data_IF_422625171861
#
_entry.id   IF_422625171861
#
_cell.length_a   1.000
_cell.length_b   1.000
_cell.length_c   1.000
_cell.angle_alpha   90.00
_cell.angle_beta   90.00
_cell.angle_gamma   90.00
#
_symmetry.space_group_name_H-M   'P 1'
#
loop_
_entity.id
_entity.type
_entity.pdbx_description
1 polymer ?
#
# COMPACT_ATOMS: atom_id res chain seq x y z
N UNK A 1 -10.94 -11.85 63.23
CA UNK A 1 -10.81 -10.24 63.53
C UNK A 1 -11.51 -9.32 62.88
N UNK A 2 -13.21 -9.22 62.83
CA UNK A 2 -13.92 -8.27 62.26
C UNK A 2 -15.23 -8.07 63.93
N UNK A 3 -14.76 -8.92 64.99
CA UNK A 3 -15.87 -8.92 66.09
C UNK A 3 -15.62 -7.48 66.81
N UNK A 4 -14.47 -6.63 67.01
CA UNK A 4 -14.25 -6.06 67.68
C UNK A 4 -14.53 -4.31 66.94
N UNK A 5 -14.38 -4.35 66.11
CA UNK A 5 -14.70 -2.99 64.97
C UNK A 5 -15.87 -2.06 65.43
N UNK A 6 -15.77 -0.83 65.86
CA UNK A 6 -17.07 -0.12 65.97
C UNK A 6 -17.40 0.05 65.01
N UNK A 7 -19.05 0.29 65.32
CA UNK A 7 -19.79 0.56 64.02
C UNK A 7 -19.83 1.39 63.18
N UNK A 8 -19.19 2.71 63.76
CA UNK A 8 -18.66 3.69 62.39
C UNK A 8 -17.96 2.62 61.29
N UNK A 9 -16.80 1.85 61.49
CA UNK A 9 -15.74 1.28 60.94
C UNK A 9 -16.62 -0.11 60.04
N UNK A 10 -17.25 -0.70 60.72
CA UNK A 10 -18.17 -1.02 59.65
C UNK A 10 -18.97 -0.56 58.68
N UNK A 11 -19.39 0.61 58.85
CA UNK A 11 -20.18 0.96 58.02
C UNK A 11 -19.67 1.77 57.02
N UNK A 12 -18.26 2.52 57.04
CA UNK A 12 -17.15 3.02 56.58
C UNK A 12 -16.77 1.66 55.53
N UNK A 13 -16.70 0.55 56.09
CA UNK A 13 -16.23 -0.96 55.09
C UNK A 13 -17.29 -1.29 54.27
N UNK A 14 -18.48 -0.98 54.59
CA UNK A 14 -19.73 -1.16 53.92
C UNK A 14 -19.63 -0.04 52.74
N UNK A 15 -19.86 1.26 52.56
CA UNK A 15 -20.01 2.32 52.03
C UNK A 15 -18.47 2.07 51.23
N UNK A 16 -17.12 1.77 51.87
CA UNK A 16 -16.02 1.83 50.70
C UNK A 16 -15.87 0.88 49.71
N UNK A 17 -16.57 -0.08 50.03
CA UNK A 17 -16.18 -1.90 49.09
C UNK A 17 -17.01 -1.19 47.96
N UNK A 18 -17.83 -0.82 47.67
CA UNK A 18 -19.01 -0.20 46.58
C UNK A 18 -18.28 1.26 45.94
N UNK A 19 -18.10 1.54 46.21
CA UNK A 19 -17.27 3.11 45.98
C UNK A 19 -16.07 2.59 45.27
N UNK A 20 -15.08 1.82 45.59
CA UNK A 20 -13.77 1.81 45.24
C UNK A 20 -14.28 0.44 44.30
N UNK A 21 -14.84 -0.39 43.74
CA UNK A 21 -15.27 -1.46 43.29
C UNK A 21 -15.72 -0.58 41.87
N UNK A 22 -16.52 0.43 42.35
CA UNK A 22 -17.25 1.79 41.12
C UNK A 22 -16.58 2.15 40.37
N UNK A 23 -15.42 2.83 41.19
CA UNK A 23 -14.24 3.63 40.59
C UNK A 23 -12.98 2.27 39.77
N UNK A 24 -13.17 1.49 40.03
CA UNK A 24 -12.32 0.33 39.05
C UNK A 24 -13.08 0.33 38.23
N UNK A 25 -14.26 -0.18 37.82
CA UNK A 25 -14.80 -0.83 36.95
C UNK A 25 -14.69 0.84 35.92
N UNK A 26 -15.39 2.14 36.64
CA UNK A 26 -15.17 3.20 35.67
C UNK A 26 -14.16 3.28 34.84
N UNK A 27 -13.27 3.17 35.33
CA UNK A 27 -11.37 3.17 34.98
C UNK A 27 -11.21 2.23 33.55
N UNK A 28 -11.92 0.73 34.52
CA UNK A 28 -11.64 -0.39 32.88
C UNK A 28 -12.86 0.01 32.38
N UNK A 29 -12.97 0.30 31.80
CA UNK A 29 -14.46 0.77 31.05
C UNK A 29 -13.93 2.58 30.30
N UNK A 30 -13.49 3.28 30.52
CA UNK A 30 -12.73 4.20 30.20
C UNK A 30 -11.16 3.65 29.39
N UNK A 31 -10.83 2.54 30.00
CA UNK A 31 -9.77 2.15 29.54
C UNK A 31 -10.01 1.13 27.94
N UNK A 32 -11.29 0.85 27.86
CA UNK A 32 -11.44 -0.08 27.10
C UNK A 32 -12.14 0.60 25.90
N UNK A 33 -12.73 1.94 26.22
CA UNK A 33 -13.02 3.15 24.95
C UNK A 33 -11.81 3.67 24.62
N UNK A 34 -10.50 4.02 25.21
CA UNK A 34 -9.63 4.91 24.88
C UNK A 34 -9.00 3.69 23.72
N UNK A 35 -8.99 2.19 24.06
CA UNK A 35 -8.59 1.76 23.72
C UNK A 35 -8.54 1.02 22.05
N UNK A 36 -10.26 1.18 22.48
CA UNK A 36 -11.25 1.16 21.03
C UNK A 36 -10.82 2.41 20.23
N UNK A 37 -10.98 3.50 20.66
CA UNK A 37 -10.82 4.74 19.96
C UNK A 37 -9.59 4.95 19.26
N UNK A 38 -8.53 4.12 19.33
CA UNK A 38 -6.81 4.36 19.55
C UNK A 38 -6.99 3.45 18.15
N UNK A 39 -7.38 2.15 18.38
CA UNK A 39 -7.77 0.80 17.76
C UNK A 39 -8.19 1.80 16.16
N UNK A 40 -9.37 2.14 16.23
CA UNK A 40 -10.24 2.53 15.12
C UNK A 40 -9.39 3.72 14.23
N UNK A 41 -8.51 4.82 15.27
CA UNK A 41 -7.79 5.51 14.34
C UNK A 41 -6.20 4.68 13.53
N UNK A 42 -5.98 3.88 14.24
CA UNK A 42 -4.99 3.09 13.45
C UNK A 42 -5.75 2.40 12.44
N UNK A 43 -6.67 1.88 12.62
CA UNK A 43 -7.65 1.39 11.18
C UNK A 43 -7.94 2.26 9.80
N UNK A 44 -7.99 3.46 10.45
CA UNK A 44 -8.17 4.32 9.27
C UNK A 44 -6.94 5.36 9.10
N UNK A 45 -5.98 5.55 10.11
CA UNK A 45 -4.45 5.38 8.97
C UNK A 45 -4.16 4.44 8.38
N UNK A 46 -3.91 3.28 8.40
CA UNK A 46 -3.92 2.54 7.69
C UNK A 46 -4.46 2.32 6.24
N UNK A 47 -5.78 2.27 6.62
CA UNK A 47 -6.65 2.21 5.49
C UNK A 47 -6.17 3.68 4.46
N UNK A 48 -6.36 4.57 4.79
CA UNK A 48 -5.47 6.12 4.12
C UNK A 48 -4.31 5.78 2.95
N UNK A 49 -3.38 5.29 3.95
CA UNK A 49 -2.10 4.60 3.15
C UNK A 49 -2.24 3.47 2.47
N UNK A 50 -2.63 2.28 2.39
CA UNK A 50 -3.10 1.45 1.66
C UNK A 50 -4.03 2.43 0.05
N UNK A 51 -5.12 3.42 0.23
CA UNK A 51 -5.14 4.09 -0.81
C UNK A 51 -4.71 4.76 -1.57
N UNK A 52 -3.66 5.30 -0.71
CA UNK A 52 -2.81 5.93 -1.64
C UNK A 52 -1.47 5.18 -1.97
N UNK A 53 -1.12 4.24 -1.77
CA UNK A 53 -0.29 2.97 -2.45
C UNK A 53 -1.60 2.95 -3.51
N UNK A 54 -2.37 2.16 -3.58
CA UNK A 54 -2.83 2.07 -4.33
C UNK A 54 -2.76 2.66 -5.50
N UNK A 55 -3.37 4.26 -5.37
CA UNK A 55 -3.12 5.53 -6.57
C UNK A 55 -1.87 5.33 -7.06
N UNK A 56 -1.06 5.42 -6.50
CA UNK A 56 0.93 5.52 -6.61
C UNK A 56 0.53 3.88 -7.78
N UNK A 57 0.00 2.71 -7.42
CA UNK A 57 0.50 1.31 -8.12
C UNK A 57 -0.17 1.72 -9.18
N UNK A 58 -1.67 2.59 -9.77
CA UNK A 58 -2.56 3.05 -11.09
C UNK A 58 -1.58 3.53 -11.84
N UNK A 59 -0.55 4.59 -11.10
CA UNK A 59 -0.65 5.87 -11.67
C UNK A 59 0.85 5.38 -12.46
N UNK A 60 1.90 4.60 -11.78
CA UNK A 60 2.89 3.83 -12.29
C UNK A 60 2.61 3.00 -13.27
N UNK A 61 1.53 2.05 -13.09
CA UNK A 61 0.82 1.21 -14.21
C UNK A 61 0.67 1.99 -15.51
N UNK A 62 0.19 3.06 -15.52
CA UNK A 62 -0.35 3.88 -16.71
C UNK A 62 1.06 4.82 -16.79
N UNK A 63 1.80 5.17 -16.42
CA UNK A 63 2.81 5.55 -17.06
C UNK A 63 3.82 4.33 -17.60
N UNK A 64 3.75 2.74 -17.08
CA UNK A 64 4.47 1.66 -17.79
C UNK A 64 4.10 1.69 -19.05
N UNK A 65 2.58 1.94 -19.33
CA UNK A 65 1.85 1.58 -20.64
C UNK A 65 2.29 2.42 -21.36
N UNK A 66 1.97 3.94 -21.18
CA UNK A 66 2.27 4.96 -22.42
C UNK A 66 3.87 4.86 -22.28
N UNK A 67 4.74 4.93 -21.39
CA UNK A 67 5.91 4.66 -21.55
C UNK A 67 6.40 3.30 -22.73
N UNK A 68 6.01 2.14 -22.90
CA UNK A 68 5.90 1.39 -23.20
C UNK A 68 5.83 1.36 -24.97
N UNK A 69 4.37 2.20 -25.28
CA UNK A 69 3.66 2.29 -26.37
C UNK A 69 4.91 3.56 -27.01
N UNK A 70 5.05 4.43 -26.28
CA UNK A 70 6.05 6.06 -26.39
C UNK A 70 7.66 4.88 -27.06
N UNK A 71 7.98 3.99 -26.84
CA UNK A 71 9.08 3.04 -26.73
C UNK A 71 9.42 2.43 -28.12
N UNK A 72 7.65 2.51 -28.49
CA UNK A 72 7.66 1.55 -29.92
C UNK A 72 7.39 2.49 -31.16
N UNK A 73 6.76 3.92 -30.41
CA UNK A 73 6.26 5.01 -31.47
C UNK A 73 7.34 5.44 -32.38
N UNK A 74 7.37 5.23 -33.73
CA UNK A 74 7.97 5.84 -34.74
C UNK A 74 7.08 7.37 -35.01
N UNK A 75 6.00 7.75 -34.94
CA UNK A 75 5.60 8.61 -35.23
C UNK A 75 5.65 9.75 -34.05
N UNK A 76 6.06 9.60 -32.74
CA UNK A 76 6.35 10.74 -31.66
C UNK A 76 5.03 11.36 -31.15
N UNK A 77 3.73 10.91 -31.26
CA UNK A 77 2.46 11.06 -31.10
C UNK A 77 2.04 10.79 -29.60
N UNK A 78 2.71 9.47 -29.17
CA UNK A 78 2.45 8.90 -27.43
C UNK A 78 3.39 9.89 -26.51
N UNK A 79 4.49 10.42 -27.12
CA UNK A 79 4.79 11.68 -25.77
C UNK A 79 4.23 12.27 -24.97
N UNK A 80 3.32 13.20 -25.88
CA UNK A 80 2.29 13.85 -24.48
C UNK A 80 1.50 12.89 -23.70
N UNK A 81 1.04 12.01 -23.91
CA UNK A 81 0.28 10.83 -23.19
C UNK A 81 1.66 10.42 -22.04
N UNK A 82 3.04 9.87 -22.21
CA UNK A 82 4.20 9.48 -21.44
C UNK A 82 4.56 10.62 -20.46
N UNK A 83 4.46 11.91 -20.93
CA UNK A 83 4.17 12.76 -19.82
C UNK A 83 3.24 13.58 -19.03
N UNK A 84 2.22 13.31 -19.65
CA UNK A 84 1.13 13.29 -18.52
C UNK A 84 0.87 12.33 -17.38
N UNK A 85 0.97 11.10 -18.07
CA UNK A 85 1.03 9.80 -17.21
C UNK A 85 2.45 10.38 -15.71
N UNK A 86 3.43 10.45 -16.05
CA UNK A 86 4.35 11.05 -14.97
C UNK A 86 4.33 12.03 -14.48
N UNK A 87 3.15 13.05 -14.40
CA UNK A 87 2.84 13.78 -13.75
C UNK A 87 1.63 13.25 -12.32
N UNK A 88 0.87 12.47 -13.10
CA UNK A 88 0.11 11.74 -12.51
C UNK A 88 0.62 10.39 -10.92
N UNK A 89 1.81 10.24 -11.22
CA UNK A 89 3.17 9.44 -11.00
C UNK A 89 3.22 10.53 -9.42
N UNK A 90 4.22 11.85 -10.07
CA UNK A 90 4.33 12.52 -9.12
C UNK A 90 3.32 12.94 -8.32
N UNK A 91 2.73 13.24 -8.60
CA UNK A 91 0.75 13.68 -7.66
C UNK A 91 0.68 12.45 -6.73
N UNK A 92 0.71 11.96 -7.34
CA UNK A 92 0.32 10.41 -6.43
C UNK A 92 1.43 10.02 -5.48
N UNK A 93 2.58 10.29 -5.75
CA UNK A 93 3.51 9.76 -4.70
C UNK A 93 4.05 11.42 -3.95
N UNK A 94 3.72 12.14 -4.34
CA UNK A 94 3.61 13.59 -3.14
C UNK A 94 2.57 13.42 -2.73
N UNK A 95 1.35 12.76 -2.83
CA UNK A 95 -0.09 12.53 -2.24
C UNK A 95 0.06 11.36 -1.01
N UNK A 96 0.93 10.04 -1.21
CA UNK A 96 1.41 9.04 -0.33
C UNK A 96 1.92 9.64 0.86
N UNK A 97 3.35 10.27 0.11
CA UNK A 97 4.72 11.14 1.40
C UNK A 97 3.38 11.47 2.19
N UNK A 98 2.51 12.78 1.71
CA UNK A 98 1.88 13.76 2.61
C UNK A 98 1.10 13.00 3.67
N UNK A 99 0.52 11.58 3.06
CA UNK A 99 -0.85 10.88 4.03
C UNK A 99 0.47 10.10 5.29
N UNK A 100 1.50 9.46 4.60
CA UNK A 100 2.60 8.94 5.58
C UNK A 100 3.48 9.60 6.72
N UNK A 101 3.48 11.13 6.42
CA UNK A 101 3.92 12.35 7.18
C UNK A 101 2.95 12.73 8.49
N UNK A 102 1.75 12.52 7.96
CA UNK A 102 0.35 13.08 8.83
C UNK A 102 0.06 11.94 9.44
N UNK A 103 0.43 10.82 9.48
CA UNK A 103 0.14 9.26 10.00
C UNK A 103 1.34 8.86 11.30
N UNK A 104 -0.04 8.82 12.09
CA UNK A 104 1.00 7.85 13.48
C UNK A 104 0.51 6.23 13.65
N UNK A 105 1.82 5.05 12.75
CA UNK A 105 1.61 3.97 12.53
C UNK A 105 2.66 3.61 13.88
N UNK A 106 1.47 2.48 14.57
CA UNK A 106 1.92 1.08 15.61
C UNK A 106 2.96 0.73 14.80
N UNK A 107 4.30 0.09 15.51
CA UNK A 107 5.23 -0.87 14.87
C UNK A 107 5.90 -0.49 13.96
N UNK A 108 5.95 0.43 14.15
CA UNK A 108 6.93 1.63 13.06
C UNK A 108 8.27 1.38 12.47
N UNK A 109 9.38 0.54 12.69
CA UNK A 109 10.11 0.14 12.00
C UNK A 109 10.34 -0.60 10.59
N UNK A 110 9.56 -1.95 10.61
CA UNK A 110 9.16 -2.41 9.48
C UNK A 110 8.13 -1.22 8.59
N UNK A 111 7.26 -0.76 8.88
CA UNK A 111 6.56 -0.04 7.76
C UNK A 111 7.57 1.43 7.64
N UNK A 112 8.13 1.95 8.09
CA UNK A 112 9.43 3.02 8.17
C UNK A 112 10.30 2.47 6.91
N UNK A 113 10.63 1.42 7.19
CA UNK A 113 11.78 0.66 5.68
C UNK A 113 11.36 0.31 4.68
N UNK A 114 9.86 -0.29 4.45
CA UNK A 114 9.28 -0.73 3.36
C UNK A 114 8.74 0.63 2.95
N UNK A 115 8.60 2.04 3.57
CA UNK A 115 8.07 2.91 3.16
C UNK A 115 9.22 3.67 2.37
N UNK A 116 10.60 3.65 3.01
CA UNK A 116 11.85 3.96 2.71
C UNK A 116 12.26 3.01 1.26
N UNK A 117 11.97 1.96 1.27
CA UNK A 117 12.38 1.60 -0.17
C UNK A 117 11.18 1.50 -1.06
N UNK A 118 10.31 2.04 -0.93
CA UNK A 118 9.30 2.79 -2.08
C UNK A 118 9.92 3.65 -2.34
N UNK A 119 9.92 4.76 -1.49
CA UNK A 119 10.45 6.35 -1.82
C UNK A 119 11.52 6.19 -2.33
N UNK A 120 12.63 5.32 -2.14
CA UNK A 120 14.17 4.95 -2.98
C UNK A 120 13.93 4.73 -4.45
N UNK A 121 12.79 3.72 -4.84
CA UNK A 121 12.32 3.00 -5.96
C UNK A 121 11.39 4.61 -6.86
N UNK A 122 11.00 4.90 -6.28
CA UNK A 122 10.11 6.30 -6.64
C UNK A 122 11.01 6.96 -6.91
N UNK A 123 12.51 7.84 -6.24
CA UNK A 123 13.90 8.36 -6.84
C UNK A 123 14.70 7.85 -7.73
N UNK A 124 14.39 6.36 -8.64
CA UNK A 124 15.11 5.68 -9.43
C UNK A 124 14.09 6.14 -10.17
N UNK A 125 13.05 6.26 -10.39
CA UNK A 125 11.85 6.18 -11.61
C UNK A 125 12.53 7.95 -12.40
N UNK A 126 12.93 8.76 -11.53
CA UNK A 126 14.10 10.18 -12.55
C UNK A 126 14.88 9.83 -13.44
N UNK A 127 15.76 8.71 -12.95
CA UNK A 127 16.85 8.49 -13.30
C UNK A 127 16.50 7.46 -14.72
N UNK A 128 15.47 6.77 -14.75
CA UNK A 128 14.96 5.47 -15.58
C UNK A 128 14.10 6.37 -16.50
N UNK A 129 13.23 7.30 -15.87
CA UNK A 129 13.02 8.99 -16.87
C UNK A 129 14.11 9.57 -18.04
N UNK A 130 15.02 9.72 -17.24
CA UNK A 130 16.24 10.55 -17.96
C UNK A 130 16.63 9.77 -19.17
N UNK A 131 17.06 8.09 -18.82
CA UNK A 131 17.83 7.17 -19.69
C UNK A 131 16.33 7.01 -20.94
N UNK A 132 15.26 6.93 -20.31
CA UNK A 132 14.22 7.10 -21.53
C UNK A 132 14.06 8.06 -22.39
N UNK A 133 14.31 9.71 -21.95
CA UNK A 133 14.10 10.59 -23.00
C UNK A 133 15.53 10.91 -23.39
N UNK A 134 16.43 10.48 -23.15
CA UNK A 134 17.90 9.85 -23.98
C UNK A 134 18.06 8.80 -25.48
N UNK A 135 16.90 7.72 -24.86
CA UNK A 135 16.88 6.53 -25.61
C UNK A 135 18.13 5.65 -25.39
N UNK A 136 18.15 5.61 -24.20
CA UNK A 136 19.25 4.58 -24.01
C UNK A 136 18.68 3.48 -22.89
N UNK A 137 16.99 3.49 -23.17
CA UNK A 137 16.82 2.63 -22.49
C UNK A 137 15.90 1.85 -23.34
N UNK A 138 15.88 0.56 -23.39
CA UNK A 138 14.87 -0.58 -24.72
C UNK A 138 13.71 -0.70 -23.52
N UNK A 139 12.30 -0.60 -24.57
CA UNK A 139 11.36 -1.71 -24.16
C UNK A 139 11.48 -2.23 -22.79
N UNK A 140 12.13 -3.79 -23.48
CA UNK A 140 12.06 -4.45 -22.16
C UNK A 140 12.16 -4.38 -20.47
N UNK A 141 13.42 -3.37 -20.69
CA UNK A 141 14.17 -2.69 -19.79
C UNK A 141 13.21 -1.59 -18.92
N UNK A 142 12.68 -1.14 -19.56
CA UNK A 142 11.61 -0.53 -18.85
C UNK A 142 10.20 -1.17 -18.21
N UNK A 143 9.84 -2.14 -18.96
CA UNK A 143 9.16 -3.20 -18.38
C UNK A 143 9.57 -3.79 -17.36
N UNK A 144 10.87 -4.26 -17.14
CA UNK A 144 10.75 -5.37 -15.81
C UNK A 144 11.68 -3.91 -14.63
N UNK A 145 11.86 -2.55 -15.45
CA UNK A 145 12.20 -1.51 -14.05
C UNK A 145 10.77 -1.09 -13.83
N UNK A 146 9.40 -0.84 -14.48
CA UNK A 146 8.25 -0.13 -13.78
C UNK A 146 8.00 -1.60 -13.30
N UNK A 147 7.89 -2.52 -13.80
CA UNK A 147 7.33 -3.98 -13.08
C UNK A 147 7.92 -4.12 -11.90
N UNK A 148 9.34 -3.34 -11.42
CA UNK A 148 10.07 -3.65 -10.02
C UNK A 148 9.13 -2.65 -9.09
N UNK A 149 9.00 -1.46 -9.58
CA UNK A 149 8.85 -0.41 -8.59
C UNK A 149 7.25 -0.55 -8.21
N UNK A 150 6.26 -0.96 -9.36
CA UNK A 150 4.98 -1.46 -8.78
C UNK A 150 5.47 -2.72 -7.40
N UNK A 151 5.80 -3.95 -7.93
CA UNK A 151 5.89 -4.55 -6.73
C UNK A 151 6.38 -4.35 -5.43
N UNK A 152 7.32 -2.90 -5.51
CA UNK A 152 7.93 -2.67 -4.42
C UNK A 152 6.53 -1.98 -3.37
N UNK A 153 5.81 -1.25 -3.82
CA UNK A 153 4.58 -0.99 -3.59
C UNK A 153 3.63 -1.58 -3.02
N UNK A 154 3.08 -2.55 -3.71
CA UNK A 154 2.42 -3.53 -3.63
C UNK A 154 2.32 -4.67 -2.38
N UNK A 155 3.52 -4.56 -1.55
CA UNK A 155 4.30 -5.24 -0.80
C UNK A 155 3.98 -4.20 0.25
N UNK A 156 3.64 -2.75 0.29
CA UNK A 156 3.44 -1.93 1.74
C UNK A 156 2.44 -2.21 2.18
N UNK A 157 0.82 -2.64 1.68
CA UNK A 157 -0.36 -2.90 2.79
C UNK A 157 0.21 -4.08 3.28
N UNK A 158 0.37 -5.16 2.62
CA UNK A 158 0.85 -6.22 3.53
C UNK A 158 1.65 -6.12 5.22
N UNK A 159 2.55 -5.14 4.69
CA UNK A 159 3.62 -4.88 6.06
C UNK A 159 2.71 -3.92 7.47
N UNK A 160 2.33 -3.30 6.35
CA UNK A 160 1.62 -1.97 7.07
C UNK A 160 0.32 -3.34 8.20
N UNK A 161 -0.23 -4.27 7.55
CA UNK A 161 -1.17 -4.79 7.95
C UNK A 161 -0.50 -5.70 9.12
N UNK A 162 0.68 -5.92 8.70
CA UNK A 162 1.38 -7.23 10.04
C UNK A 162 1.52 -6.27 11.28
N UNK A 163 1.20 -5.39 11.68
CA UNK A 163 1.28 -4.49 12.79
C UNK A 163 -0.67 -4.22 13.34
N UNK A 164 -1.17 -4.15 12.43
CA UNK A 164 -2.38 -4.54 13.07
C UNK A 164 -3.15 -5.52 13.66
N UNK A 165 -4.56 -5.40 13.57
CA UNK A 165 -5.51 -6.36 14.20
C UNK A 165 -5.39 -7.68 13.12
N UNK A 166 -5.99 -8.75 13.28
CA UNK A 166 -6.05 -10.16 12.84
C UNK A 166 -7.28 -9.32 11.63
N UNK A 167 -8.16 -9.13 11.60
CA UNK A 167 -9.23 -8.82 10.82
C UNK A 167 -8.76 -7.72 9.62
N UNK A 168 -8.15 -6.78 10.21
CA UNK A 168 -7.20 -5.42 9.68
C UNK A 168 -6.52 -6.37 8.19
N UNK A 169 -5.26 -7.65 9.46
CA UNK A 169 -4.44 -7.99 8.45
C UNK A 169 -5.38 -9.03 7.53
N UNK A 170 -6.21 -9.56 7.69
CA UNK A 170 -6.97 -9.92 6.76
C UNK A 170 -7.83 -9.79 5.47
N UNK A 171 -8.70 -8.12 6.14
CA UNK A 171 -8.56 -7.39 4.81
C UNK A 171 -7.25 -7.17 3.88
N UNK A 172 -6.60 -6.87 4.74
CA UNK A 172 -5.12 -5.90 3.58
C UNK A 172 -4.38 -7.00 2.78
N UNK A 173 -4.24 -8.30 3.37
CA UNK A 173 -4.30 -9.44 2.48
C UNK A 173 -5.13 -9.65 1.34
N UNK A 174 -6.39 -9.69 1.39
CA UNK A 174 -7.36 -9.43 0.19
C UNK A 174 -7.17 -8.47 -0.54
N UNK A 175 -6.73 -7.62 0.08
CA UNK A 175 -6.69 -6.27 -1.12
C UNK A 175 -5.35 -6.36 -1.95
N UNK A 176 -4.08 -6.69 -1.14
CA UNK A 176 -2.82 -7.14 -1.59
C UNK A 176 -2.82 -7.97 -2.70
N UNK A 177 -3.86 -9.27 -2.54
CA UNK A 177 -3.92 -10.44 -3.95
C UNK A 177 -4.75 -9.98 -4.65
N UNK A 178 -6.17 -8.93 -4.33
CA UNK A 178 -6.40 -8.27 -5.80
C UNK A 178 -5.95 -7.70 -6.69
N UNK A 179 -5.03 -6.45 -5.67
CA UNK A 179 -3.64 -5.68 -6.17
C UNK A 179 -3.03 -6.55 -7.27
N UNK A 180 -2.60 -7.43 -6.81
CA UNK A 180 -1.90 -7.97 -7.84
C UNK A 180 -2.72 -8.69 -8.65
N UNK A 181 -2.98 -9.57 -8.51
CA UNK A 181 -4.40 -9.90 -9.62
C UNK A 181 -4.67 -9.10 -11.02
N UNK A 182 -4.88 -7.62 -10.63
CA UNK A 182 -5.36 -6.40 -10.98
C UNK A 182 -3.56 -6.15 -11.76
N UNK A 183 -2.24 -6.16 -11.37
CA UNK A 183 -1.05 -5.82 -11.88
C UNK A 183 -1.04 -6.48 -13.11
N UNK A 184 -1.29 -8.39 -12.84
CA UNK A 184 -1.04 -9.08 -13.28
C UNK A 184 -1.82 -9.06 -14.85
N UNK A 185 -2.93 -8.72 -14.89
CA UNK A 185 -3.96 -7.87 -16.15
C UNK A 185 -3.50 -6.80 -16.63
N UNK A 186 -3.21 -6.10 -15.52
CA UNK A 186 -2.53 -5.00 -16.67
C UNK A 186 -1.55 -4.72 -17.61
N UNK A 187 -0.33 -6.05 -16.80
CA UNK A 187 1.13 -5.98 -17.51
C UNK A 187 0.62 -7.08 -18.61
N UNK A 188 -0.56 -7.99 -18.45
CA UNK A 188 -0.43 -8.84 -19.90
C UNK A 188 -1.53 -8.26 -20.86
N UNK A 189 -1.79 -6.96 -20.66
CA UNK A 189 -2.91 -5.65 -21.54
C UNK A 189 -1.44 -4.85 -22.28
N UNK A 190 -0.62 -4.83 -21.32
CA UNK A 190 0.42 -3.81 -21.86
C UNK A 190 1.92 -4.68 -22.83
N UNK A 191 1.68 -6.30 -22.30
CA UNK A 191 2.31 -7.08 -23.62
C UNK A 191 1.75 -6.90 -24.99
N UNK A 192 0.07 -7.39 -24.88
CA UNK A 192 -0.20 -7.50 -25.83
C UNK A 192 -0.50 -6.19 -26.68
N UNK A 193 -0.29 -5.02 -26.09
CA UNK A 193 -0.70 -3.41 -27.06
C UNK A 193 0.94 -3.42 -27.56
N UNK A 194 1.96 -4.03 -26.98
CA UNK A 194 3.21 -3.75 -27.49
C UNK A 194 3.51 -4.67 -28.71
N UNK A 195 3.36 -6.00 -28.35
CA UNK A 195 3.14 -6.92 -29.66
C UNK A 195 2.43 -6.36 -30.72
N UNK A 196 1.32 -6.00 -30.36
CA UNK A 196 0.29 -5.08 -31.43
C UNK A 196 1.28 -4.31 -32.16
N UNK A 197 2.07 -3.26 -31.92
CA UNK A 197 2.54 -1.80 -32.04
C UNK A 197 3.59 -2.83 -33.00
N UNK A 198 4.15 -3.53 -32.65
CA UNK A 198 5.27 -4.39 -33.41
C UNK A 198 5.00 -5.28 -33.93
N UNK A 199 3.74 -5.87 -34.88
CA UNK A 199 3.20 -5.66 -35.68
C UNK A 199 3.02 -7.35 -35.79
N UNK A 200 3.37 -7.76 -34.50
CA UNK A 200 2.97 -9.44 -33.88
C UNK A 200 2.89 -10.21 -32.64
N UNK A 201 2.74 -11.00 -32.61
CA UNK A 201 3.01 -11.78 -31.23
C UNK A 201 3.81 -12.69 -31.44
N UNK A 202 5.18 -12.62 -30.52
CA UNK A 202 6.08 -13.76 -30.68
C UNK A 202 5.87 -14.69 -29.71
N UNK A 203 6.66 -15.97 -30.09
CA UNK A 203 6.61 -17.20 -28.76
C UNK A 203 7.23 -16.64 -27.60
N UNK A 204 8.04 -15.61 -27.18
CA UNK A 204 8.28 -15.24 -25.94
C UNK A 204 7.25 -14.34 -25.38
N UNK A 205 6.58 -13.56 -26.39
CA UNK A 205 5.55 -12.55 -25.85
C UNK A 205 3.98 -13.91 -25.07
N UNK A 206 3.64 -14.97 -25.62
CA UNK A 206 3.02 -15.41 -25.34
C UNK A 206 3.21 -16.44 -24.37
N UNK A 207 4.37 -16.92 -24.05
CA UNK A 207 4.92 -17.65 -23.00
C UNK A 207 5.09 -17.13 -21.67
N UNK A 208 5.07 -15.35 -21.78
CA UNK A 208 5.20 -14.59 -20.99
C UNK A 208 3.72 -14.37 -20.55
N UNK A 209 2.73 -14.22 -21.52
CA UNK A 209 1.22 -13.89 -21.09
C UNK A 209 0.81 -15.12 -20.55
N UNK A 210 1.04 -16.02 -20.64
CA UNK A 210 0.19 -17.39 -20.08
C UNK A 210 1.12 -17.73 -18.86
N UNK A 211 2.61 -16.91 -18.63
CA UNK A 211 2.47 -16.99 -17.05
C UNK A 211 2.02 -15.77 -16.08
N UNK A 212 1.44 -14.53 -16.76
CA UNK A 212 0.77 -13.73 -15.97
C UNK A 212 -0.53 -14.36 -15.47
N UNK A 213 -1.23 -15.25 -16.90
CA UNK A 213 -2.50 -15.67 -16.54
C UNK A 213 -2.04 -16.65 -15.30
N UNK A 214 -1.40 -17.70 -15.26
CA UNK A 214 -1.51 -18.61 -14.54
C UNK A 214 -1.19 -17.55 -12.85
N UNK A 215 -0.28 -16.98 -13.00
CA UNK A 215 -0.03 -15.76 -11.70
C UNK A 215 -1.09 -15.16 -10.89
N UNK A 216 -2.10 -14.75 -11.81
CA UNK A 216 -3.52 -13.83 -11.47
C UNK A 216 -4.23 -14.94 -11.28
N UNK A 217 -4.58 -16.06 -11.68
CA UNK A 217 -5.31 -17.33 -11.10
C UNK A 217 -4.71 -17.91 -9.62
N UNK A 218 -3.38 -17.82 -8.98
CA UNK A 218 -2.91 -17.99 -7.64
C UNK A 218 -3.02 -16.95 -6.87
N UNK A 219 -3.44 -15.61 -7.32
CA UNK A 219 -3.67 -14.60 -6.42
C UNK A 219 -4.58 -14.41 -5.84
#
# INVERSE_FOLDING_TARGET
MLRDAGVRTKLLAVLAIPTVLLVVATMLLVAAQVSGARSAGEVDAVTDVAIDVNRVVHAVQDERSTTLVHLQDTTGTSRAAMLESRRAVDDAVDGLRSTVASTTISGRSRVVEAITRSAAAHDELLTARRSIDQERFYATEADVFYTNVIQTDLQLPGIVASSGTPELAARLRAHEALSSAIEYAAHERDLVQVAHLRGGIYEVDFAQASALVAQQRQA
#
